data_IF_133410507262
#
_entry.id   IF_133410507262
#
_cell.length_a   1.000
_cell.length_b   1.000
_cell.length_c   1.000
_cell.angle_alpha   90.00
_cell.angle_beta   90.00
_cell.angle_gamma   90.00
#
_symmetry.space_group_name_H-M   'P 1'
#
loop_
_entity.id
_entity.type
_entity.pdbx_description
1 polymer ?
#
# COMPACT_ATOMS: atom_id res chain seq x y z
N UNK A 1 -2.73 -15.20 5.28
CA UNK A 1 -1.75 -15.69 7.02
C UNK A 1 -0.50 -14.74 6.13
N UNK A 2 0.85 -14.70 6.71
CA UNK A 2 2.20 -14.18 6.74
C UNK A 2 2.55 -15.29 5.68
N UNK A 3 3.37 -14.97 4.63
CA UNK A 3 4.19 -16.07 3.92
C UNK A 3 5.43 -16.56 4.45
N UNK A 4 5.78 -17.40 4.97
CA UNK A 4 7.64 -17.75 5.24
C UNK A 4 8.35 -18.03 4.11
N UNK A 5 8.89 -17.07 4.34
CA UNK A 5 10.36 -17.58 3.56
C UNK A 5 11.89 -17.60 4.11
N UNK A 6 12.26 -18.97 3.53
CA UNK A 6 12.96 -20.09 4.18
C UNK A 6 14.39 -19.16 3.40
N UNK A 7 15.31 -18.44 4.17
CA UNK A 7 16.52 -18.09 3.91
C UNK A 7 17.68 -18.82 4.66
N UNK A 8 18.91 -19.21 4.26
CA UNK A 8 19.65 -19.56 4.92
C UNK A 8 20.21 -18.55 5.80
N UNK A 9 20.72 -19.00 7.27
CA UNK A 9 21.28 -18.22 8.37
C UNK A 9 22.38 -17.23 7.95
N UNK A 10 22.96 -17.23 7.40
CA UNK A 10 24.06 -16.22 6.88
C UNK A 10 23.48 -14.97 6.34
N UNK A 11 22.37 -15.26 5.39
CA UNK A 11 21.68 -14.11 4.65
C UNK A 11 20.95 -13.86 5.70
N UNK A 12 20.09 -14.22 6.56
CA UNK A 12 19.63 -13.29 7.72
C UNK A 12 20.13 -12.74 8.57
N UNK A 13 21.64 -12.92 9.05
CA UNK A 13 22.42 -12.14 9.33
C UNK A 13 22.89 -11.07 8.72
N UNK A 14 23.06 -11.37 7.56
CA UNK A 14 23.22 -9.75 6.69
C UNK A 14 22.02 -9.10 6.65
N UNK A 15 20.75 -9.50 6.64
CA UNK A 15 20.32 -8.76 6.68
C UNK A 15 19.74 -7.94 7.86
N UNK A 16 20.36 -8.53 9.15
CA UNK A 16 19.88 -7.65 10.26
C UNK A 16 20.84 -6.89 10.01
N UNK A 17 22.27 -7.19 10.07
CA UNK A 17 23.28 -5.94 10.00
C UNK A 17 22.50 -4.99 9.15
N UNK A 18 22.34 -5.01 7.85
CA UNK A 18 22.45 -4.19 6.97
C UNK A 18 20.94 -3.44 7.50
N UNK A 19 20.02 -3.95 8.08
CA UNK A 19 18.18 -3.88 9.02
C UNK A 19 19.48 -2.61 10.45
N UNK A 20 19.95 -2.98 10.68
CA UNK A 20 20.98 -2.02 12.34
C UNK A 20 21.65 -0.79 11.16
N UNK A 21 22.06 -1.24 10.36
CA UNK A 21 22.86 0.03 9.47
C UNK A 21 21.89 0.96 9.29
N UNK A 22 20.66 0.69 8.64
CA UNK A 22 20.30 1.43 8.06
C UNK A 22 19.11 1.93 8.80
N UNK A 23 18.81 1.43 10.05
CA UNK A 23 18.01 1.86 11.20
C UNK A 23 16.33 1.72 10.61
N UNK A 24 16.14 0.69 10.05
CA UNK A 24 15.10 0.17 9.71
C UNK A 24 14.79 -1.22 10.03
N UNK A 25 13.53 -1.84 9.69
CA UNK A 25 13.07 -3.32 9.66
C UNK A 25 13.66 -4.12 8.74
N UNK A 26 14.33 -5.32 8.67
CA UNK A 26 14.17 -6.13 7.87
C UNK A 26 12.96 -6.53 6.72
N UNK A 27 12.21 -5.93 7.08
CA UNK A 27 11.03 -5.82 6.56
C UNK A 27 10.60 -4.95 5.45
N UNK A 28 11.17 -3.65 5.81
CA UNK A 28 11.43 -2.23 5.38
C UNK A 28 12.64 -2.31 4.39
N UNK A 29 13.56 -2.77 4.98
CA UNK A 29 14.65 -3.54 3.84
C UNK A 29 14.14 -4.07 2.82
N UNK A 30 13.36 -5.16 2.56
CA UNK A 30 13.16 -5.40 1.57
C UNK A 30 11.84 -4.98 1.03
N UNK A 31 11.14 -4.02 1.15
CA UNK A 31 10.29 -3.18 0.71
C UNK A 31 11.17 -2.29 -0.29
N UNK A 32 11.98 -1.81 0.48
CA UNK A 32 13.57 -0.47 -0.48
C UNK A 32 13.99 -0.95 -1.57
N UNK A 33 14.54 -2.59 -0.92
CA UNK A 33 14.97 -3.26 -2.47
C UNK A 33 13.85 -3.54 -3.77
N UNK A 34 12.91 -4.28 -3.13
CA UNK A 34 11.72 -4.01 -4.01
C UNK A 34 11.65 -3.09 -5.32
N UNK A 35 11.39 -1.78 -4.55
CA UNK A 35 11.41 -0.65 -5.19
C UNK A 35 12.26 -0.51 -5.89
N UNK A 36 13.50 -0.37 -5.58
CA UNK A 36 14.55 -0.52 -6.20
C UNK A 36 14.54 -1.13 -7.70
N UNK A 37 14.28 -2.61 -7.59
CA UNK A 37 13.79 -3.41 -8.62
C UNK A 37 12.51 -3.11 -9.37
N UNK A 38 11.80 -1.98 -8.73
CA UNK A 38 11.12 -1.71 -9.68
C UNK A 38 11.61 -0.40 -10.94
N UNK A 39 11.81 0.39 -9.87
CA UNK A 39 13.00 1.53 -10.55
C UNK A 39 13.44 1.16 -11.59
N UNK A 40 14.62 0.14 -11.63
CA UNK A 40 15.29 -0.19 -12.69
C UNK A 40 14.89 -1.34 -13.74
N UNK A 41 13.18 -1.34 -13.57
CA UNK A 41 12.78 -2.13 -14.72
C UNK A 41 12.70 -3.70 -14.15
N UNK A 42 13.27 -4.12 -13.32
CA UNK A 42 13.33 -5.75 -13.36
C UNK A 42 11.92 -6.06 -12.41
N UNK A 43 11.21 -5.44 -12.04
CA UNK A 43 9.89 -5.70 -11.61
C UNK A 43 8.72 -4.63 -12.46
N UNK A 44 7.63 -5.06 -12.57
CA UNK A 44 6.69 -4.52 -13.21
C UNK A 44 6.39 -3.70 -11.91
N UNK A 45 5.46 -2.19 -11.90
CA UNK A 45 5.03 -1.66 -11.05
C UNK A 45 3.63 -1.81 -10.73
N UNK A 46 3.97 -3.15 -9.89
CA UNK A 46 1.92 -3.75 -9.33
C UNK A 46 2.54 -4.48 -7.92
N UNK A 47 1.43 -3.81 -7.15
CA UNK A 47 1.20 -4.80 -5.84
C UNK A 47 0.48 -6.35 -6.24
N UNK A 48 1.12 -7.60 -6.16
CA UNK A 48 0.78 -8.87 -6.26
C UNK A 48 -1.18 -9.06 -5.59
N UNK A 49 -1.70 -9.13 -5.97
CA UNK A 49 -3.16 -9.45 -5.51
C UNK A 49 -3.94 -8.28 -5.33
N UNK A 50 -3.21 -6.80 -5.76
CA UNK A 50 -3.88 -5.70 -6.02
C UNK A 50 -4.13 -5.28 -7.31
N UNK A 51 -4.89 -5.14 -7.86
CA UNK A 51 -5.08 -4.63 -9.31
C UNK A 51 -6.11 -3.06 -9.23
N UNK A 52 -5.08 -2.40 -9.91
CA UNK A 52 -5.27 -0.66 -10.03
C UNK A 52 -5.68 -0.62 -11.66
N UNK A 53 -6.32 -0.13 -12.59
CA UNK A 53 -6.58 0.13 -13.65
C UNK A 53 -7.72 1.12 -13.95
N UNK A 54 -7.39 2.20 -14.61
CA UNK A 54 -7.89 3.34 -15.47
C UNK A 54 -8.54 2.77 -16.87
N UNK A 55 -10.17 3.46 -16.74
CA UNK A 55 -10.86 3.32 -17.98
C UNK A 55 -11.46 4.69 -18.03
N UNK A 56 -11.21 5.68 -19.01
CA UNK A 56 -11.56 6.79 -18.66
C UNK A 56 -11.48 7.79 -18.03
N UNK A 57 -12.43 8.03 -17.46
CA UNK A 57 -12.20 9.21 -15.97
C UNK A 57 -12.29 8.19 -14.81
N UNK A 58 -12.72 6.94 -14.73
CA UNK A 58 -12.63 6.06 -13.29
C UNK A 58 -11.53 5.48 -13.50
N UNK A 59 -11.52 4.74 -12.21
CA UNK A 59 -10.16 4.11 -11.76
C UNK A 59 -10.64 3.00 -11.11
N UNK A 60 -10.87 2.28 -11.20
CA UNK A 60 -11.03 0.40 -10.75
C UNK A 60 -10.22 -0.08 -10.01
N UNK A 61 -10.70 -0.46 -8.45
CA UNK A 61 -9.45 -1.04 -7.58
C UNK A 61 -10.15 -2.24 -7.09
N UNK A 62 -9.14 -3.18 -7.53
CA UNK A 62 -9.82 -4.35 -7.28
C UNK A 62 -8.39 -5.22 -6.09
N UNK A 63 -9.25 -5.37 -4.59
CA UNK A 63 -7.90 -5.86 -3.59
C UNK A 63 -7.89 -7.91 -4.00
N UNK A 64 -8.97 -8.09 -3.98
CA UNK A 64 -8.95 -9.54 -4.54
C UNK A 64 -9.83 -9.59 -3.31
N UNK A 65 -11.13 -9.04 -1.94
CA UNK A 65 -11.44 -8.74 -1.47
C UNK A 65 -12.50 -8.08 -1.83
N UNK A 66 -12.79 -6.83 -2.03
CA UNK A 66 -13.64 -6.16 -3.12
C UNK A 66 -12.92 -5.45 -3.92
N UNK A 67 -14.16 -4.86 -5.06
CA UNK A 67 -13.95 -4.60 -5.77
C UNK A 67 -14.67 -3.16 -6.35
N UNK A 68 -14.24 -2.31 -6.68
CA UNK A 68 -14.76 -0.22 -6.60
C UNK A 68 -14.17 0.14 -7.95
N UNK A 69 -14.83 1.01 -8.02
CA UNK A 69 -14.67 2.10 -9.51
C UNK A 69 -14.82 3.60 -8.62
N UNK A 70 -13.51 4.06 -8.81
CA UNK A 70 -13.83 5.60 -8.32
C UNK A 70 -13.35 6.85 -9.45
N UNK A 71 -13.92 7.67 -9.13
CA UNK A 71 -13.28 9.17 -9.94
C UNK A 71 -11.78 9.14 -9.62
N UNK A 72 -11.02 10.29 -10.62
CA UNK A 72 -9.54 10.28 -10.47
C UNK A 72 -9.11 10.85 -9.19
N UNK A 73 -10.26 11.86 -8.50
CA UNK A 73 -10.19 12.64 -7.51
C UNK A 73 -10.42 12.35 -6.27
N UNK A 74 -11.26 11.24 -6.47
CA UNK A 74 -11.84 10.39 -5.04
C UNK A 74 -10.42 9.13 -5.26
N UNK A 75 -9.96 9.11 -6.05
CA UNK A 75 -8.88 8.23 -6.31
C UNK A 75 -7.66 8.50 -5.41
N UNK A 76 -7.25 9.74 -5.69
CA UNK A 76 -6.03 10.95 -5.15
C UNK A 76 -6.59 11.29 -3.90
N UNK A 77 -7.76 11.50 -2.88
CA UNK A 77 -8.64 11.38 -2.02
C UNK A 77 -8.35 10.24 -1.42
N UNK A 78 -8.43 9.11 -1.58
CA UNK A 78 -8.35 7.50 -1.21
C UNK A 78 -6.70 7.28 -0.86
N UNK A 79 -6.35 7.61 -1.74
CA UNK A 79 -4.67 7.56 -1.62
C UNK A 79 -3.81 8.35 -0.36
N UNK A 80 -4.30 9.40 -0.20
CA UNK A 80 -3.88 10.24 0.92
C UNK A 80 -4.48 10.04 2.20
N UNK A 81 -5.36 8.95 1.98
CA UNK A 81 -6.01 8.75 3.44
C UNK A 81 -5.28 7.53 3.86
N UNK A 82 -4.86 6.52 2.99
CA UNK A 82 -4.21 5.51 3.39
C UNK A 82 -2.80 5.77 3.85
N UNK A 83 -1.91 7.02 3.36
CA UNK A 83 -0.84 7.68 3.46
C UNK A 83 -0.72 7.84 5.16
N UNK A 84 -1.80 8.90 4.96
CA UNK A 84 -2.04 9.60 6.75
C UNK A 84 -1.87 8.95 7.59
N UNK A 85 -2.49 7.43 7.66
CA UNK A 85 -2.57 6.37 8.22
C UNK A 85 -1.41 5.35 7.96
N UNK A 86 -0.29 5.24 6.87
CA UNK A 86 0.34 4.72 7.20
C UNK A 86 1.97 5.40 8.05
N UNK A 87 1.96 6.60 7.44
CA UNK A 87 3.15 7.87 8.09
C UNK A 87 2.03 8.51 8.77
N UNK A 88 2.16 8.19 10.40
CA UNK A 88 1.42 9.49 11.68
C UNK A 88 2.43 10.72 11.10
N UNK A 89 1.73 11.34 9.93
CA UNK A 89 2.61 12.67 10.35
C UNK A 89 1.93 14.07 11.12
N UNK A 90 2.67 14.81 11.43
CA UNK A 90 2.17 15.55 12.51
C UNK A 90 1.48 17.09 12.01
N UNK A 91 0.66 16.55 10.96
CA UNK A 91 -0.76 17.32 10.17
C UNK A 91 -1.79 16.63 9.64
N UNK A 92 -2.72 16.86 10.35
CA UNK A 92 -4.12 16.15 10.03
C UNK A 92 -4.31 16.63 8.34
N UNK A 93 -4.38 15.80 7.43
CA UNK A 93 -4.84 15.69 6.13
C UNK A 93 -6.11 16.58 6.24
N UNK A 94 -5.77 18.25 5.29
CA UNK A 94 -6.89 18.97 5.60
C UNK A 94 -7.59 18.03 4.38
N UNK A 95 -8.94 18.16 4.98
CA UNK A 95 -10.07 17.15 4.49
C UNK A 95 -10.32 15.91 3.96
N UNK A 96 -10.82 14.70 4.25
CA UNK A 96 -12.42 15.02 4.02
C UNK A 96 -13.07 13.61 4.53
N UNK A 97 -14.06 14.10 5.83
CA UNK A 97 -14.57 12.70 6.21
C UNK A 97 -16.19 12.33 5.50
N UNK A 98 -15.86 12.39 3.93
CA UNK A 98 -16.87 11.73 3.07
C UNK A 98 -16.22 10.96 1.57
N UNK A 99 -15.75 9.17 2.00
CA UNK A 99 -15.84 8.22 0.96
C UNK A 99 -16.47 7.30 1.45
N UNK A 100 -18.08 7.85 1.26
CA UNK A 100 -19.60 7.15 2.00
C UNK A 100 -19.02 5.56 1.90
N UNK A 101 -18.13 4.86 0.72
CA UNK A 101 -18.15 3.32 0.71
C UNK A 101 -16.99 3.13 0.70
N UNK A 102 -15.95 3.92 1.04
CA UNK A 102 -14.74 3.20 1.32
C UNK A 102 -13.97 4.13 2.82
N UNK A 103 -13.39 3.31 3.64
CA UNK A 103 -12.80 3.58 4.83
C UNK A 103 -11.31 2.96 4.89
N UNK A 104 -10.31 3.60 5.68
CA UNK A 104 -9.27 3.43 6.39
C UNK A 104 -9.07 3.20 7.70
N UNK A 105 -8.73 1.86 8.35
CA UNK A 105 -8.45 1.89 10.09
C UNK A 105 -6.90 1.23 10.58
N UNK A 106 -6.58 2.20 11.27
CA UNK A 106 -5.47 1.04 11.77
C UNK A 106 -5.66 -0.02 12.37
N UNK A 107 -4.53 -1.22 11.92
CA UNK A 107 -4.85 -2.31 12.92
C UNK A 107 -3.83 -2.71 13.52
N UNK A 108 -3.51 -2.59 14.84
CA UNK A 108 -2.18 -2.26 15.21
C UNK A 108 -1.14 -2.09 14.27
N UNK A 109 -0.19 -2.68 14.15
CA UNK A 109 1.11 -1.60 12.92
C UNK A 109 0.54 -1.94 11.36
N UNK A 110 -0.78 -2.81 11.19
CA UNK A 110 -1.22 -2.63 9.91
C UNK A 110 -2.51 -1.61 9.63
N UNK A 111 -2.30 -1.67 8.47
CA UNK A 111 -3.54 -0.74 7.76
C UNK A 111 -4.75 -1.83 7.03
N UNK A 112 -6.31 -1.58 7.24
CA UNK A 112 -7.44 -2.19 7.05
C UNK A 112 -8.08 -1.20 6.23
N UNK A 113 -7.89 -1.54 4.41
CA UNK A 113 -8.81 -1.33 4.20
C UNK A 113 -10.50 -1.52 3.98
N UNK A 114 -11.27 -1.11 3.93
CA UNK A 114 -12.68 -1.11 4.45
C UNK A 114 -13.83 -0.82 3.07
N UNK A 115 -14.06 -1.33 2.71
CA UNK A 115 -15.47 -1.09 1.87
C UNK A 115 -16.58 -1.08 2.62
N UNK A 116 -16.86 0.02 3.01
CA UNK A 116 -18.61 0.90 3.85
C UNK A 116 -20.05 -0.25 3.39
N UNK A 117 -19.73 -0.67 1.94
CA UNK A 117 -20.89 -0.80 1.11
C UNK A 117 -21.12 -2.29 1.22
N UNK A 118 -19.56 -2.79 1.15
CA UNK A 118 -20.23 -4.36 1.47
C UNK A 118 -20.02 -4.97 2.70
N UNK A 119 -19.13 -3.87 3.12
CA UNK A 119 -18.65 -4.72 4.33
C UNK A 119 -17.23 -5.42 4.61
N UNK A 120 -16.59 -5.91 3.11
CA UNK A 120 -15.59 -6.35 3.22
C UNK A 120 -14.03 -5.57 3.66
N UNK A 121 -13.29 -6.22 3.80
CA UNK A 121 -11.95 -5.50 4.18
C UNK A 121 -10.72 -6.34 3.91
N UNK A 122 -9.44 -5.59 3.61
CA UNK A 122 -8.09 -6.38 3.39
C UNK A 122 -7.27 -5.14 3.94
N UNK A 123 -6.62 -6.60 5.19
CA UNK A 123 -5.26 -6.12 6.01
C UNK A 123 -4.48 -5.81 5.39
N UNK A 124 -3.51 -4.48 4.94
CA UNK A 124 -2.07 -4.40 4.23
C UNK A 124 -1.24 -4.41 5.45
N UNK A 125 -0.26 -4.93 5.16
CA UNK A 125 1.24 -4.32 5.75
C UNK A 125 1.47 -2.78 5.34
N UNK A 126 2.30 -2.11 6.21
CA UNK A 126 2.73 -0.54 5.86
C UNK A 126 3.52 -0.58 4.76
N UNK A 127 4.29 -1.14 4.60
CA UNK A 127 5.23 -1.18 3.05
C UNK A 127 4.45 -1.39 2.37
N UNK A 128 3.48 -2.52 2.03
CA UNK A 128 2.41 -2.69 1.29
C UNK A 128 1.17 -1.53 0.97
N UNK A 129 0.86 -1.08 1.54
CA UNK A 129 0.05 -0.05 1.87
C UNK A 129 0.76 1.53 1.33
N UNK A 130 2.12 1.56 1.31
CA UNK A 130 2.68 2.56 0.45
C UNK A 130 3.15 2.04 -0.67
N UNK A 131 3.02 1.36 -1.27
CA UNK A 131 3.64 0.75 -2.61
C UNK A 131 2.03 0.67 -3.21
N UNK A 132 0.60 0.49 -2.55
CA UNK A 132 -1.00 0.29 -3.09
C UNK A 132 -1.32 1.97 -3.25
N UNK A 133 -0.40 3.16 -2.00
CA UNK A 133 -0.89 4.45 -2.74
C UNK A 133 -0.40 4.89 -3.73
N UNK A 134 0.91 4.49 -3.88
CA UNK A 134 1.88 4.87 -4.92
C UNK A 134 1.10 4.69 -6.39
N UNK A 135 0.44 3.41 -6.21
CA UNK A 135 -0.24 2.58 -7.93
C UNK A 135 -1.58 3.37 -7.98
N UNK A 136 -2.40 3.46 -6.90
CA UNK A 136 -3.18 4.41 -6.95
C UNK A 136 -3.09 5.96 -7.68
N UNK A 137 -2.27 6.69 -6.59
CA UNK A 137 -2.02 8.09 -7.23
C UNK A 137 -1.20 7.95 -8.96
N UNK A 138 -0.18 6.96 -9.29
CA UNK A 138 -0.13 7.30 -10.94
C UNK A 138 -1.59 6.62 -11.50
N UNK A 139 -1.70 6.00 -10.87
CA UNK A 139 -3.57 5.40 -11.85
C UNK A 139 -4.59 6.90 -11.61
N UNK A 140 -4.21 7.38 -11.09
CA UNK A 140 -5.26 8.76 -11.06
C UNK A 140 -4.59 9.83 -11.44
N UNK A 141 -3.66 9.75 -11.89
CA UNK A 141 -2.94 11.14 -12.63
C UNK A 141 -2.60 11.17 -14.49
N UNK A 142 -2.47 9.99 -14.93
CA UNK A 142 -2.28 9.60 -16.33
C UNK A 142 -4.07 9.79 -16.63
#
# INVERSE_FOLDING_TARGET
>A
MPDFIKLPSERVEQLRQLSENLNMSIADCIAVFIREQIEKGNLEDRVPGITVERKGNSVTVDTGAFRTSLTADLAKRYAAQVRAMVRPISTPAKGNPFIPELDVARRGTSIKLIDRATGAAKTLAPSVAEDFVRVLEQSASK
#
